data_IF_225588267605
#
_entry.id   IF_225588267605
#
_cell.length_a   1.000
_cell.length_b   1.000
_cell.length_c   1.000
_cell.angle_alpha   90.00
_cell.angle_beta   90.00
_cell.angle_gamma   90.00
#
_symmetry.space_group_name_H-M   'P 1'
#
loop_
_entity.id
_entity.type
_entity.pdbx_description
1 polymer ?
#
# COMPACT_ATOMS: atom_id res chain seq x y z
N UNK A 1 -26.56 16.02 -2.36
CA UNK A 1 -27.42 14.69 -1.27
C UNK A 1 -27.11 15.39 0.20
N UNK A 2 -27.89 15.19 0.78
CA UNK A 2 -28.61 15.51 2.44
C UNK A 2 -28.29 14.77 3.54
N UNK A 3 -27.93 15.18 4.39
CA UNK A 3 -27.27 14.30 5.36
C UNK A 3 -27.93 15.17 6.69
N UNK A 4 -29.07 14.65 7.51
CA UNK A 4 -30.10 15.23 8.50
C UNK A 4 -29.48 14.47 9.61
N UNK A 5 -28.81 15.07 10.50
CA UNK A 5 -28.65 14.57 11.97
C UNK A 5 -29.66 14.99 12.93
N UNK A 6 -30.36 14.48 13.81
CA UNK A 6 -31.11 14.71 14.85
C UNK A 6 -30.50 13.77 16.00
N UNK A 7 -30.47 14.64 16.91
CA UNK A 7 -30.60 14.18 18.64
C UNK A 7 -31.67 14.07 19.04
N UNK A 8 -32.72 13.12 20.04
CA UNK A 8 -33.72 13.12 20.39
C UNK A 8 -33.58 12.26 21.42
N UNK A 9 -32.56 12.83 22.81
CA UNK A 9 -32.79 12.17 24.21
C UNK A 9 -33.59 13.21 25.05
N UNK A 10 -34.40 13.14 25.65
CA UNK A 10 -34.41 13.53 27.10
C UNK A 10 -33.85 14.13 28.50
N UNK A 11 -32.78 13.08 28.29
CA UNK A 11 -31.58 13.43 28.85
C UNK A 11 -30.20 14.12 28.49
N UNK A 12 -29.65 14.48 29.43
CA UNK A 12 -27.86 15.01 29.45
C UNK A 12 -27.09 14.14 28.74
N UNK A 13 -27.48 13.14 27.64
CA UNK A 13 -25.97 12.45 27.47
C UNK A 13 -25.82 13.06 26.56
N UNK A 14 -24.24 13.07 25.75
CA UNK A 14 -23.59 13.52 25.05
C UNK A 14 -23.67 12.45 24.22
N UNK A 15 -23.82 12.52 22.31
CA UNK A 15 -23.29 12.12 21.66
C UNK A 15 -22.76 12.77 20.33
N UNK A 16 -22.01 12.04 20.01
CA UNK A 16 -21.39 12.57 18.38
C UNK A 16 -21.51 12.27 16.87
N UNK A 17 -21.81 12.89 16.01
CA UNK A 17 -22.17 12.36 15.00
C UNK A 17 -21.15 13.14 14.08
N UNK A 18 -20.34 11.62 13.06
CA UNK A 18 -19.22 12.64 12.06
C UNK A 18 -19.62 11.98 11.20
N UNK A 19 -19.46 12.79 10.03
CA UNK A 19 -19.84 12.00 8.48
C UNK A 19 -17.63 12.11 8.15
N UNK A 20 -17.71 11.45 7.27
CA UNK A 20 -16.21 11.28 6.76
C UNK A 20 -16.50 10.38 5.63
N UNK A 21 -15.51 10.80 4.07
CA UNK A 21 -15.22 10.22 2.99
C UNK A 21 -16.64 10.37 2.18
N UNK A 22 -16.92 11.91 1.75
CA UNK A 22 -18.64 11.94 1.04
C UNK A 22 -18.24 12.28 -0.54
N UNK A 23 -18.10 10.98 -1.49
CA UNK A 23 -17.72 10.74 -3.17
C UNK A 23 -18.82 11.38 -3.38
N UNK A 24 -18.89 12.30 -4.30
CA UNK A 24 -19.79 12.48 -5.65
C UNK A 24 -19.16 12.46 -6.96
N UNK A 25 -19.59 11.72 -7.41
CA UNK A 25 -19.71 11.40 -9.29
C UNK A 25 -20.77 12.12 -10.01
N UNK A 26 -20.45 13.01 -10.87
CA UNK A 26 -21.48 13.73 -11.67
C UNK A 26 -22.16 12.80 -12.77
N UNK A 27 -23.19 12.06 -12.78
CA UNK A 27 -24.11 11.54 -14.05
C UNK A 27 -25.58 10.77 -13.57
N UNK A 28 -25.69 10.28 -14.23
CA UNK A 28 -26.59 9.11 -14.03
C UNK A 28 -25.73 7.66 -13.52
N UNK A 29 -26.69 7.57 -12.09
CA UNK A 29 -26.05 6.21 -11.50
C UNK A 29 -26.37 5.23 -12.64
N UNK A 30 -25.34 5.26 -12.85
CA UNK A 30 -25.10 3.55 -13.76
C UNK A 30 -24.71 2.82 -13.06
N UNK A 31 -25.36 1.30 -13.72
CA UNK A 31 -25.28 0.45 -12.43
C UNK A 31 -24.46 0.11 -11.11
N UNK A 32 -24.61 0.65 -10.01
CA UNK A 32 -23.79 0.87 -8.95
C UNK A 32 -22.89 -0.42 -8.27
N UNK A 33 -22.93 -1.34 -9.30
CA UNK A 33 -21.64 -2.28 -9.44
C UNK A 33 -20.54 -2.27 -10.19
N UNK A 34 -20.57 -1.40 -11.35
CA UNK A 34 -19.42 -0.71 -12.74
C UNK A 34 -18.76 0.19 -12.28
N UNK A 35 -19.04 1.26 -11.71
CA UNK A 35 -18.02 2.17 -11.60
C UNK A 35 -17.54 1.70 -9.40
N UNK A 36 -18.40 1.08 -8.59
CA UNK A 36 -18.05 0.35 -7.42
C UNK A 36 -17.21 -0.83 -7.62
N UNK A 37 -17.20 -0.60 -8.63
CA UNK A 37 -15.88 -2.11 -9.12
C UNK A 37 -14.50 -2.03 -9.10
N UNK A 38 -14.51 -0.52 -9.37
CA UNK A 38 -12.94 -0.01 -9.44
C UNK A 38 -12.66 0.59 -8.13
N UNK A 39 -13.55 0.61 -7.01
CA UNK A 39 -13.30 1.35 -5.84
C UNK A 39 -13.72 0.43 -4.91
N UNK A 40 -13.07 -0.65 -3.88
CA UNK A 40 -12.91 -1.21 -2.91
C UNK A 40 -12.58 -1.20 -1.37
N UNK A 41 -13.75 -1.47 -0.30
CA UNK A 41 -13.17 -1.04 0.41
C UNK A 41 -13.16 -2.33 1.17
N UNK A 42 -13.17 -3.52 0.54
CA UNK A 42 -13.91 -4.99 0.72
C UNK A 42 -14.55 -5.44 1.86
N UNK A 43 -15.03 -4.37 2.92
CA UNK A 43 -16.35 -4.22 4.47
C UNK A 43 -17.53 -5.34 3.89
N UNK A 44 -18.05 -4.72 3.17
CA UNK A 44 -19.60 -4.98 2.52
C UNK A 44 -19.10 -6.75 1.84
N UNK A 45 -18.24 -6.70 0.96
CA UNK A 45 -17.93 -7.66 -0.27
C UNK A 45 -16.84 -7.87 -0.50
N UNK A 46 -16.19 -9.24 -1.03
CA UNK A 46 -14.89 -9.07 -1.61
C UNK A 46 -14.78 -8.53 -3.12
N UNK A 47 -15.65 -7.80 -3.76
CA UNK A 47 -15.40 -6.95 -4.50
C UNK A 47 -15.43 -8.39 -5.81
N UNK A 48 -15.34 -9.23 -5.74
CA UNK A 48 -15.18 -10.17 -6.46
C UNK A 48 -13.93 -10.35 -6.94
N UNK A 49 -13.13 -10.26 -6.08
CA UNK A 49 -11.67 -10.38 -6.03
C UNK A 49 -11.39 -12.14 -6.23
N UNK A 50 -10.48 -12.52 -6.72
CA UNK A 50 -10.25 -14.14 -6.41
C UNK A 50 -9.43 -14.50 -6.35
N UNK A 51 -9.09 -15.00 -5.43
CA UNK A 51 -7.41 -16.14 -4.89
C UNK A 51 -7.28 -17.41 -6.06
N UNK A 52 -6.12 -17.21 -6.33
CA UNK A 52 -5.41 -18.88 -7.26
C UNK A 52 -4.88 -19.49 -6.22
N UNK A 53 -5.53 -20.79 -5.83
CA UNK A 53 -4.39 -21.38 -5.04
C UNK A 53 -3.65 -22.25 -5.57
N UNK A 54 -1.97 -22.01 -5.58
CA UNK A 54 -1.11 -22.40 -5.88
C UNK A 54 -0.37 -23.32 -5.09
N UNK A 55 -0.38 -22.74 -3.84
CA UNK A 55 0.52 -23.25 -2.40
C UNK A 55 -0.24 -23.48 -1.15
N UNK A 56 -0.10 -23.78 -0.18
CA UNK A 56 0.18 -23.59 1.11
C UNK A 56 -0.81 -22.43 1.31
N UNK A 57 0.41 -21.25 0.79
CA UNK A 57 0.27 -19.62 1.02
C UNK A 57 -1.27 -19.65 0.17
N UNK A 58 -2.05 -18.68 0.62
CA UNK A 58 -3.52 -18.21 -0.29
C UNK A 58 -3.80 -16.86 0.40
N UNK A 59 -4.60 -16.42 -0.46
CA UNK A 59 -5.08 -14.67 -0.07
C UNK A 59 -6.75 -15.34 0.34
N UNK A 60 -7.28 -14.82 1.52
CA UNK A 60 -8.41 -15.02 2.03
C UNK A 60 -9.25 -13.38 2.16
N UNK A 61 -10.28 -13.59 2.66
CA UNK A 61 -10.89 -12.39 2.50
C UNK A 61 -11.23 -12.45 4.29
N UNK A 62 -11.07 -11.57 4.95
CA UNK A 62 -11.81 -11.33 6.11
C UNK A 62 -13.33 -10.10 6.08
N UNK A 63 -13.85 -10.81 6.25
CA UNK A 63 -15.58 -10.03 6.33
C UNK A 63 -15.90 -9.47 7.20
N UNK A 64 -16.91 -8.41 7.16
CA UNK A 64 -17.13 -8.10 8.13
C UNK A 64 -17.28 -8.48 9.72
N UNK A 65 -17.89 -9.72 9.42
CA UNK A 65 -18.14 -10.33 10.95
C UNK A 65 -17.22 -11.59 10.81
N UNK A 66 -16.08 -12.03 9.92
CA UNK A 66 -14.88 -13.06 9.86
C UNK A 66 -14.25 -12.85 11.60
N UNK A 67 -14.13 -13.70 12.13
CA UNK A 67 -13.44 -14.37 13.17
C UNK A 67 -11.96 -14.00 13.31
N UNK A 68 -11.19 -13.50 14.74
CA UNK A 68 -10.27 -12.60 14.26
C UNK A 68 -9.16 -13.25 14.42
N UNK A 69 -9.49 -14.12 15.08
CA UNK A 69 -8.27 -14.87 15.50
C UNK A 69 -7.67 -16.16 15.35
N UNK A 70 -7.10 -16.34 14.07
CA UNK A 70 -6.46 -17.21 13.06
C UNK A 70 -5.21 -16.85 12.96
N UNK A 71 -4.41 -15.59 13.12
CA UNK A 71 -3.32 -15.18 12.82
C UNK A 71 -3.17 -14.28 13.96
N UNK A 72 -2.04 -14.32 14.84
CA UNK A 72 -1.56 -13.65 15.63
C UNK A 72 -1.12 -12.35 14.88
N UNK A 73 -0.64 -11.90 13.97
CA UNK A 73 -0.13 -11.17 13.11
C UNK A 73 -0.96 -10.32 12.33
N UNK A 74 -2.48 -10.59 12.22
CA UNK A 74 -3.04 -9.68 11.87
C UNK A 74 -3.66 -7.83 12.03
N UNK A 75 -3.82 -6.95 11.37
CA UNK A 75 -4.23 -5.66 11.90
C UNK A 75 -5.43 -6.09 12.93
N UNK A 76 -4.90 -5.02 13.71
CA UNK A 76 -6.12 -4.56 14.63
C UNK A 76 -7.55 -4.47 14.40
N UNK A 77 -6.94 -3.40 13.72
CA UNK A 77 -8.40 -2.69 13.08
C UNK A 77 -8.14 -2.65 10.96
N UNK A 78 -9.25 -2.49 10.54
CA UNK A 78 -9.39 -2.14 9.54
C UNK A 78 -8.97 -0.68 8.84
N UNK A 79 -9.08 -0.55 7.80
CA UNK A 79 -8.45 0.82 7.35
C UNK A 79 -9.56 1.49 7.24
N UNK A 80 -10.37 1.07 6.43
CA UNK A 80 -11.66 1.45 6.07
C UNK A 80 -12.80 2.54 7.22
N UNK A 81 -12.64 1.46 8.11
CA UNK A 81 -13.76 2.16 9.32
C UNK A 81 -12.92 2.37 10.34
N UNK A 82 -11.65 1.52 10.45
CA UNK A 82 -10.46 1.82 11.66
C UNK A 82 -11.27 0.90 13.06
N UNK A 83 -11.76 0.24 12.60
CA UNK A 83 -12.40 -0.78 13.65
C UNK A 83 -12.14 -2.19 13.46
N UNK A 84 -12.20 -3.16 14.87
CA UNK A 84 -11.81 -4.67 14.31
C UNK A 84 -12.75 -5.58 13.44
N UNK A 85 -14.13 -4.67 12.94
CA UNK A 85 -15.56 -5.41 12.37
C UNK A 85 -14.60 -4.68 11.01
N UNK A 86 -14.61 -4.07 10.36
CA UNK A 86 -14.44 -4.33 9.00
C UNK A 86 -13.77 -5.26 8.07
N UNK A 87 -13.46 -4.74 6.67
CA UNK A 87 -13.15 -6.23 5.86
C UNK A 87 -12.06 -5.92 5.06
N UNK A 88 -11.16 -6.82 4.91
CA UNK A 88 -9.94 -6.62 4.12
C UNK A 88 -9.57 -8.01 3.73
N UNK A 89 -8.69 -8.24 2.31
CA UNK A 89 -7.85 -9.23 2.04
C UNK A 89 -6.14 -9.20 2.79
N UNK A 90 -6.01 -11.16 2.96
CA UNK A 90 -5.06 -11.09 3.97
C UNK A 90 -4.04 -11.94 3.31
N UNK A 91 -2.82 -12.51 3.12
CA UNK A 91 -2.47 -13.92 2.56
C UNK A 91 -0.88 -13.82 4.28
N UNK A 92 -1.01 -14.60 4.56
CA UNK A 92 -0.53 -15.03 5.74
C UNK A 92 0.07 -16.55 6.25
N UNK A 93 1.08 -16.80 7.35
CA UNK A 93 1.22 -18.17 7.61
C UNK A 93 1.32 -18.12 8.91
N UNK A 94 0.84 -19.35 9.84
CA UNK A 94 1.00 -19.93 10.98
C UNK A 94 2.50 -20.07 11.31
N UNK A 95 3.03 -19.97 12.51
CA UNK A 95 4.05 -21.00 13.02
C UNK A 95 4.45 -22.46 12.47
N UNK A 96 3.17 -23.24 12.42
CA UNK A 96 3.59 -24.47 11.67
C UNK A 96 3.46 -24.83 10.37
N UNK A 97 3.26 -23.66 9.05
CA UNK A 97 2.78 -23.96 7.94
C UNK A 97 3.73 -24.32 7.38
N UNK A 98 5.00 -23.81 7.18
CA UNK A 98 5.52 -23.63 6.22
C UNK A 98 6.56 -25.26 6.77
N UNK A 99 6.35 -26.24 6.44
CA UNK A 99 7.15 -27.34 5.97
C UNK A 99 8.19 -27.11 4.75
N UNK A 100 9.24 -26.22 5.89
CA UNK A 100 11.38 -26.18 5.14
C UNK A 100 11.24 -25.25 4.24
N UNK A 101 10.35 -23.74 5.25
CA UNK A 101 11.05 -22.35 4.82
C UNK A 101 11.67 -22.03 3.38
N UNK A 102 10.57 -22.58 2.45
CA UNK A 102 10.78 -22.57 0.83
C UNK A 102 9.64 -21.32 0.75
N UNK A 103 10.48 -20.38 -0.31
CA UNK A 103 9.56 -19.11 -0.98
C UNK A 103 8.47 -20.21 -1.50
N UNK A 104 7.08 -19.01 -1.44
CA UNK A 104 5.48 -19.44 -2.02
C UNK A 104 5.29 -18.03 -2.36
N UNK A 105 4.15 -17.52 -3.07
CA UNK A 105 3.26 -17.15 -4.01
C UNK A 105 1.94 -17.52 -3.81
N UNK A 106 1.50 -15.95 -4.03
CA UNK A 106 -0.03 -16.51 -3.74
C UNK A 106 -0.45 -14.79 -4.75
N UNK A 107 -1.79 -15.07 -5.65
CA UNK A 107 -1.66 -14.23 -6.48
C UNK A 107 -3.69 -14.16 -6.27
N UNK A 108 -4.04 -12.41 -5.94
CA UNK A 108 -5.19 -11.71 -5.50
C UNK A 108 -5.76 -11.37 -6.97
N UNK A 109 -6.51 -11.45 -7.79
CA UNK A 109 -6.76 -10.62 -9.01
C UNK A 109 -8.69 -10.55 -9.28
N UNK A 110 -8.49 -9.10 -9.47
CA UNK A 110 -9.77 -8.31 -9.97
C UNK A 110 -10.80 -9.28 -10.83
N UNK A 111 -11.88 -8.61 -10.74
CA UNK A 111 -12.31 -8.68 -11.95
C UNK A 111 -12.00 -8.45 -13.37
N UNK A 112 -12.32 -8.45 -14.69
CA UNK A 112 -12.18 -8.04 -15.58
C UNK A 112 -12.89 -6.86 -16.09
N UNK A 113 -12.08 -5.73 -15.61
CA UNK A 113 -12.33 -4.49 -16.31
C UNK A 113 -12.41 -4.08 -17.87
N UNK A 114 -13.25 -3.44 -18.12
CA UNK A 114 -13.38 -2.64 -19.21
C UNK A 114 -12.21 -1.63 -19.35
N UNK A 115 -11.46 -1.35 -21.08
CA UNK A 115 -10.61 -0.30 -21.02
C UNK A 115 -11.21 0.42 -20.83
N UNK A 116 -10.15 2.21 -20.41
CA UNK A 116 -11.32 3.14 -20.20
C UNK A 116 -10.95 3.94 -21.04
N UNK A 117 -11.83 4.88 -21.34
CA UNK A 117 -11.47 6.18 -22.52
C UNK A 117 -10.00 7.05 -22.41
N UNK A 118 -10.18 7.20 -20.78
CA UNK A 118 -8.91 8.30 -20.62
C UNK A 118 -7.43 6.91 -20.44
N UNK A 119 -6.65 6.35 -20.88
CA UNK A 119 -5.86 6.25 -20.36
C UNK A 119 -4.81 6.01 -19.16
N UNK A 120 -4.97 7.16 -18.97
CA UNK A 120 -4.16 7.60 -17.76
C UNK A 120 -4.93 7.58 -16.55
N UNK A 121 -4.72 6.84 -15.39
CA UNK A 121 -5.57 6.54 -14.49
C UNK A 121 -4.28 6.35 -12.92
N UNK A 122 -4.20 6.69 -12.40
CA UNK A 122 -4.06 5.82 -10.43
C UNK A 122 -4.70 5.08 -9.95
N UNK A 123 -3.23 4.23 -9.34
CA UNK A 123 -4.40 2.79 -8.54
C UNK A 123 -3.61 3.10 -6.74
N UNK A 124 -4.65 3.19 -6.83
CA UNK A 124 -4.86 3.23 -4.83
C UNK A 124 -5.37 2.20 -3.97
N UNK A 125 -4.33 1.85 -3.15
CA UNK A 125 -4.74 1.58 -1.89
C UNK A 125 -3.95 1.19 -0.80
N UNK A 126 -4.74 0.64 0.45
CA UNK A 126 -3.42 0.31 1.63
C UNK A 126 -3.17 -0.69 1.73
N UNK A 127 -2.11 -1.15 2.26
CA UNK A 127 -1.11 -2.46 2.67
C UNK A 127 -0.94 -1.97 4.36
N UNK A 128 -0.75 -3.85 5.03
CA UNK A 128 -0.21 -3.93 6.05
C UNK A 128 0.73 -4.85 6.13
N UNK A 129 1.73 -4.78 6.64
CA UNK A 129 3.17 -5.93 6.49
C UNK A 129 3.53 -6.36 7.86
N UNK A 130 3.29 -7.79 8.60
CA UNK A 130 3.77 -7.92 9.76
C UNK A 130 4.65 -9.54 9.25
N UNK A 131 6.15 -9.29 9.44
CA UNK A 131 6.51 -10.66 9.34
C UNK A 131 7.67 -11.24 10.06
N UNK A 132 8.07 -10.15 11.65
CA UNK A 132 8.83 -10.33 12.76
C UNK A 132 8.64 -11.49 13.50
N UNK A 133 7.38 -12.62 13.18
CA UNK A 133 7.54 -13.71 14.06
C UNK A 133 7.50 -13.25 15.84
N UNK A 134 7.19 -13.76 16.94
CA UNK A 134 6.84 -13.78 18.18
C UNK A 134 8.41 -13.46 18.66
N UNK A 135 9.50 -14.67 18.18
CA UNK A 135 10.57 -15.11 18.56
C UNK A 135 11.57 -14.73 17.89
N UNK A 136 12.85 -13.81 19.02
CA UNK A 136 14.47 -13.48 17.75
C UNK A 136 15.34 -14.64 17.66
N UNK A 137 14.48 -15.59 16.99
CA UNK A 137 15.28 -16.80 16.31
C UNK A 137 14.92 -17.12 15.21
N UNK A 138 13.83 -16.66 14.74
CA UNK A 138 12.77 -17.03 13.63
C UNK A 138 12.50 -15.81 13.19
N UNK A 139 13.20 -15.29 11.72
CA UNK A 139 12.78 -14.47 10.89
C UNK A 139 11.87 -14.49 9.91
N UNK A 140 11.17 -13.88 8.99
CA UNK A 140 10.68 -13.94 7.51
C UNK A 140 12.34 -13.64 6.94
N UNK A 141 12.81 -14.45 6.23
CA UNK A 141 13.42 -14.39 5.26
C UNK A 141 13.33 -13.13 4.13
N UNK A 142 12.26 -13.62 3.84
CA UNK A 142 11.80 -12.92 2.82
C UNK A 142 10.03 -12.45 2.70
N UNK A 143 9.69 -11.18 2.40
CA UNK A 143 7.87 -10.85 2.50
C UNK A 143 7.87 -9.65 1.50
N UNK A 144 6.79 -9.49 0.29
CA UNK A 144 7.01 -8.79 -0.25
C UNK A 144 5.53 -9.21 -0.98
N UNK A 145 4.94 -7.08 -1.46
CA UNK A 145 3.97 -7.31 -2.02
C UNK A 145 4.19 -6.70 -3.54
N UNK A 146 3.40 -7.09 -4.72
CA UNK A 146 3.69 -6.64 -5.59
C UNK A 146 2.38 -6.58 -6.35
N UNK A 147 1.95 -5.17 -6.72
CA UNK A 147 0.75 -4.97 -7.91
C UNK A 147 0.61 -4.37 -9.28
N UNK A 148 0.01 -5.34 -9.99
CA UNK A 148 0.52 -5.53 -12.04
C UNK A 148 -0.97 -5.48 -12.48
N UNK A 149 -1.05 -4.19 -13.51
CA UNK A 149 -1.95 -4.51 -14.44
C UNK A 149 -1.69 -5.90 -15.53
N UNK A 150 -2.90 -7.08 -15.22
CA UNK A 150 -2.87 -7.75 -16.32
C UNK A 150 -3.52 -7.10 -17.25
N UNK A 151 -3.49 -7.73 -18.83
CA UNK A 151 -3.99 -7.47 -20.14
C UNK A 151 -4.19 -8.59 -20.43
N UNK A 152 -5.28 -9.51 -20.08
CA UNK A 152 -5.16 -10.71 -20.57
C UNK A 152 -4.98 -10.87 -21.73
N UNK A 153 -5.83 -10.02 -22.80
CA UNK A 153 -5.48 -10.52 -24.33
C UNK A 153 -4.52 -9.85 -25.11
N UNK A 154 -3.39 -9.10 -24.33
CA UNK A 154 -2.14 -8.39 -24.85
C UNK A 154 -1.13 -9.43 -25.32
N UNK A 155 -0.44 -9.14 -26.29
CA UNK A 155 0.50 -9.91 -27.07
C UNK A 155 2.10 -9.54 -25.65
N UNK A 156 1.80 -8.56 -25.18
CA UNK A 156 3.20 -7.48 -25.31
C UNK A 156 2.86 -7.91 -23.39
N UNK A 157 1.75 -8.54 -22.75
CA UNK A 157 1.73 -8.77 -21.17
C UNK A 157 1.22 -7.58 -20.59
N UNK A 158 1.34 -7.38 -19.06
CA UNK A 158 1.03 -6.23 -18.44
C UNK A 158 1.98 -5.46 -18.03
N UNK A 159 1.09 -4.45 -17.08
CA UNK A 159 2.14 -3.13 -16.90
C UNK A 159 1.99 -3.34 -15.00
N UNK A 160 3.76 -3.38 -14.92
CA UNK A 160 3.95 -3.41 -13.32
C UNK A 160 3.85 -2.29 -12.58
N UNK A 161 3.19 -1.98 -11.75
CA UNK A 161 2.76 -1.36 -11.43
C UNK A 161 3.70 -0.42 -9.72
N UNK A 162 3.99 -1.95 -9.16
CA UNK A 162 4.90 -1.96 -7.73
C UNK A 162 4.73 -1.89 -6.72
N UNK A 163 5.04 -2.47 -5.81
CA UNK A 163 5.73 -1.90 -4.02
C UNK A 163 6.57 -3.09 -3.53
N UNK A 164 8.06 -2.87 -3.76
CA UNK A 164 8.58 -4.18 -3.15
C UNK A 164 8.73 -3.57 -1.67
N UNK A 165 7.58 -3.60 -0.30
CA UNK A 165 7.88 -3.87 1.11
C UNK A 165 8.99 -4.79 0.84
N UNK A 166 10.17 -4.64 2.09
CA UNK A 166 11.11 -5.53 2.39
C UNK A 166 11.41 -5.33 3.51
N UNK A 167 10.74 -6.54 4.36
CA UNK A 167 11.03 -6.61 6.11
C UNK A 167 11.04 -5.41 7.02
N UNK A 168 9.50 -5.07 6.51
CA UNK A 168 9.20 -3.78 7.73
C UNK A 168 8.98 -3.93 8.74
N UNK A 169 10.08 -4.17 9.68
CA UNK A 169 9.91 -5.13 10.84
C UNK A 169 9.14 -3.98 12.04
N UNK A 170 9.26 -2.38 11.82
CA UNK A 170 8.39 -1.45 12.70
C UNK A 170 7.19 -0.97 12.57
N UNK A 171 6.67 -1.23 11.18
CA UNK A 171 5.38 -0.52 10.37
C UNK A 171 4.04 -1.84 10.50
N UNK A 172 3.74 -2.23 11.73
CA UNK A 172 2.51 -2.63 12.31
C UNK A 172 1.38 -1.53 11.86
N UNK A 173 1.25 -0.95 11.10
CA UNK A 173 0.37 -0.03 10.48
C UNK A 173 0.03 -0.04 9.48
N UNK A 174 -0.86 0.36 8.54
CA UNK A 174 -1.42 0.43 7.24
C UNK A 174 -0.68 1.96 6.56
N UNK A 175 -0.40 1.59 5.12
CA UNK A 175 0.61 2.32 4.66
C UNK A 175 -0.30 2.42 3.06
N UNK A 176 -0.17 3.72 2.75
CA UNK A 176 -1.08 3.94 1.54
C UNK A 176 0.42 3.63 0.31
N UNK A 177 -0.75 3.70 -0.69
CA UNK A 177 0.51 3.23 -2.09
C UNK A 177 -0.30 3.50 -2.81
N UNK A 178 0.27 4.63 -4.02
CA UNK A 178 -0.05 4.97 -5.28
C UNK A 178 0.85 5.14 -6.13
N UNK A 179 0.46 4.42 -7.61
CA UNK A 179 0.95 4.07 -8.67
C UNK A 179 0.50 4.34 -10.29
N UNK A 180 1.20 4.88 -10.85
CA UNK A 180 0.46 5.55 -11.98
C UNK A 180 0.08 3.89 -12.86
N UNK A 181 -0.77 3.96 -13.51
CA UNK A 181 -2.00 3.29 -14.50
C UNK A 181 -1.72 3.38 -15.92
N UNK A 182 -1.74 3.05 -16.74
CA UNK A 182 -1.54 3.47 -18.25
C UNK A 182 -2.32 2.39 -18.84
N UNK A 183 -3.74 2.30 -19.09
CA UNK A 183 -4.58 1.53 -19.26
C UNK A 183 -4.54 1.27 -20.64
N UNK A 184 -4.24 0.75 -21.59
CA UNK A 184 -4.77 0.95 -22.80
C UNK A 184 -5.53 -0.56 -23.51
N UNK A 185 -5.80 -1.25 -22.98
CA UNK A 185 -7.17 -2.54 -23.18
C UNK A 185 -7.32 -3.08 -21.72
N UNK A 186 -8.72 -3.88 -21.92
CA UNK A 186 -9.30 -4.42 -20.97
C UNK A 186 -8.31 -4.94 -19.90
N UNK A 187 -8.65 -5.10 -18.54
CA UNK A 187 -7.50 -5.03 -17.60
C UNK A 187 -8.10 -6.01 -16.12
N UNK A 188 -7.21 -6.80 -15.65
CA UNK A 188 -7.19 -7.21 -14.40
C UNK A 188 -6.04 -6.02 -13.13
N UNK A 189 -6.10 -6.10 -12.36
CA UNK A 189 -5.64 -5.65 -11.24
C UNK A 189 -5.06 -7.15 -10.27
N UNK A 190 -3.96 -7.01 -10.24
CA UNK A 190 -3.39 -8.50 -9.69
C UNK A 190 -2.28 -7.93 -8.62
N UNK A 191 -2.71 -8.61 -7.46
CA UNK A 191 -1.59 -8.07 -6.41
C UNK A 191 -1.17 -9.41 -6.19
N UNK A 192 0.29 -9.55 -5.88
CA UNK A 192 0.97 -10.90 -5.61
C UNK A 192 1.95 -10.67 -4.15
N UNK A 193 1.88 -11.75 -3.45
CA UNK A 193 2.61 -11.83 -2.40
C UNK A 193 3.51 -12.70 -2.34
N UNK A 194 4.52 -12.56 -1.79
CA UNK A 194 5.53 -13.66 -1.52
C UNK A 194 6.22 -13.70 -0.52
N UNK A 195 6.21 -15.30 0.32
CA UNK A 195 7.21 -15.24 2.19
C UNK A 195 7.65 -16.32 1.69
N UNK A 196 8.71 -15.95 2.24
CA UNK A 196 9.95 -17.12 2.56
C UNK A 196 10.50 -16.82 3.94
N UNK A 197 10.08 -18.00 4.70
CA UNK A 197 10.60 -17.94 6.19
C UNK A 197 9.97 -19.19 6.87
N UNK A 198 10.37 -19.30 8.42
CA UNK A 198 9.87 -20.35 9.08
C UNK A 198 9.23 -19.36 10.20
N UNK A 199 8.87 -18.05 10.10
CA UNK A 199 8.56 -17.67 11.12
C UNK A 199 7.03 -17.30 10.87
N UNK A 200 5.89 -16.49 11.43
CA UNK A 200 4.51 -16.33 10.90
C UNK A 200 4.83 -14.91 10.37
N UNK A 201 4.47 -14.40 9.30
CA UNK A 201 3.89 -13.25 8.66
C UNK A 201 2.72 -13.02 7.55
N UNK A 202 2.25 -11.59 7.54
CA UNK A 202 0.79 -11.35 7.11
C UNK A 202 1.21 -10.28 6.05
N UNK A 203 0.70 -10.22 4.58
CA UNK A 203 0.18 -8.92 4.52
C UNK A 203 -1.27 -8.90 4.09
N UNK A 204 -1.91 -7.89 4.41
CA UNK A 204 -3.23 -7.39 3.96
C UNK A 204 -3.09 -6.23 3.34
N UNK A 205 -4.37 -6.37 2.18
CA UNK A 205 -4.38 -5.25 1.69
C UNK A 205 -5.96 -4.65 1.73
N UNK A 206 -5.88 -3.50 1.17
CA UNK A 206 -7.46 -2.67 1.68
C UNK A 206 -7.20 -1.86 1.11
N UNK A 207 -8.80 -0.79 0.87
CA UNK A 207 -9.34 0.45 0.16
C UNK A 207 -8.07 0.63 -1.32
N UNK A 208 -8.63 -0.45 -2.32
CA UNK A 208 -8.15 -0.56 -3.63
C UNK A 208 -9.24 0.20 -4.37
N UNK A 209 -8.73 1.57 -4.84
CA UNK A 209 -9.41 2.38 -6.02
C UNK A 209 -8.45 2.40 -6.88
N UNK A 210 -9.23 2.45 -8.45
CA UNK A 210 -8.41 2.85 -9.85
C UNK A 210 -9.05 4.52 -10.21
N UNK A 211 -8.48 5.57 -10.09
CA UNK A 211 -9.08 7.11 -10.55
C UNK A 211 -8.81 7.24 -12.06
N UNK A 212 -9.20 8.07 -12.25
CA UNK A 212 -9.25 8.78 -13.89
C UNK A 212 -7.75 10.03 -13.53
N UNK A 213 -6.91 9.53 -13.82
CA UNK A 213 -6.21 11.44 -13.93
C UNK A 213 -4.75 10.76 -13.92
N UNK A 214 -3.57 12.15 -14.13
CA UNK A 214 -2.41 11.74 -13.62
C UNK A 214 -2.24 11.44 -12.13
N UNK A 215 -1.31 10.49 -11.99
CA UNK A 215 -1.34 10.23 -10.45
C UNK A 215 0.64 11.12 -10.51
N UNK A 216 0.72 11.72 -8.92
CA UNK A 216 2.08 12.47 -8.57
C UNK A 216 2.81 11.45 -9.34
N UNK A 217 3.96 12.18 -9.34
CA UNK A 217 5.06 11.06 -9.75
C UNK A 217 5.71 10.44 -7.96
N UNK A 218 6.38 9.58 -8.69
CA UNK A 218 6.69 8.33 -7.39
C UNK A 218 7.85 9.01 -6.59
N UNK A 219 7.27 9.13 -5.42
CA UNK A 219 7.86 10.28 -3.91
C UNK A 219 7.23 11.50 -3.72
N UNK A 220 6.05 11.96 -4.50
CA UNK A 220 5.91 13.18 -4.52
C UNK A 220 4.24 13.04 -3.43
N UNK A 221 4.62 14.04 -2.29
CA UNK A 221 3.46 13.62 -1.22
C UNK A 221 3.47 15.63 -0.78
N UNK A 222 2.69 15.88 -0.80
CA UNK A 222 2.29 16.94 -0.55
C UNK A 222 1.96 17.33 1.03
N UNK A 223 1.62 16.11 1.96
CA UNK A 223 1.35 16.46 3.06
C UNK A 223 0.22 16.63 3.40
N UNK A 224 -0.57 16.99 2.63
CA UNK A 224 -2.34 17.49 2.70
C UNK A 224 -3.51 16.65 3.53
N UNK A 225 -3.30 15.36 3.28
CA UNK A 225 -4.07 14.17 4.04
C UNK A 225 -3.58 13.53 5.04
N UNK A 226 -2.47 12.69 4.72
CA UNK A 226 -1.24 11.89 5.52
C UNK A 226 0.64 12.26 5.13
N UNK A 227 1.07 10.99 5.37
CA UNK A 227 2.56 11.39 4.89
C UNK A 227 2.91 10.38 4.11
N UNK A 228 1.42 9.89 3.12
CA UNK A 228 1.90 9.19 1.93
C UNK A 228 2.36 7.98 2.38
N UNK A 229 3.94 7.51 1.32
CA UNK A 229 4.70 6.92 1.96
C UNK A 229 5.80 6.82 2.27
N UNK A 230 5.73 7.90 3.07
CA UNK A 230 7.04 8.27 3.83
C UNK A 230 6.66 8.08 5.24
N UNK A 231 8.05 7.71 5.74
CA UNK A 231 7.72 6.99 7.04
C UNK A 231 9.19 7.88 7.67
N UNK A 232 9.15 7.54 8.87
CA UNK A 232 10.54 7.39 10.27
C UNK A 232 11.44 6.49 9.97
N UNK A 233 12.52 6.86 9.63
CA UNK A 233 13.71 5.78 9.89
C UNK A 233 14.47 5.85 10.83
N UNK A 234 15.06 4.90 11.22
CA UNK A 234 15.90 4.74 12.79
C UNK A 234 16.58 6.29 12.95
N UNK A 235 16.30 7.06 14.60
CA UNK A 235 16.55 8.26 14.65
C UNK A 235 16.28 8.47 15.88
N UNK A 236 17.07 9.14 16.48
CA UNK A 236 16.26 9.96 17.99
C UNK A 236 15.06 10.68 17.72
N UNK A 237 14.54 11.23 16.93
CA UNK A 237 13.37 12.10 17.32
C UNK A 237 12.64 11.55 15.53
N UNK A 238 11.22 11.87 16.21
CA UNK A 238 10.50 11.83 14.08
C UNK A 238 10.09 12.96 13.56
N UNK A 239 9.74 12.90 12.52
CA UNK A 239 9.28 14.26 11.74
C UNK A 239 7.65 14.06 12.49
N UNK A 240 7.57 15.40 12.03
CA UNK A 240 5.87 15.81 12.72
C UNK A 240 5.00 16.57 11.20
N UNK A 241 3.84 16.29 11.08
CA UNK A 241 3.32 16.62 10.25
C UNK A 241 2.38 17.71 11.01
N UNK A 242 2.56 19.09 10.17
CA UNK A 242 1.93 20.16 10.81
C UNK A 242 0.86 21.12 9.79
N UNK A 243 0.36 21.86 10.40
CA UNK A 243 -0.56 23.12 9.40
C UNK A 243 0.43 24.22 10.18
N UNK A 244 0.70 25.49 8.95
CA UNK A 244 1.46 26.50 8.98
C UNK A 244 0.95 27.39 10.08
N UNK A 245 -0.45 27.17 9.99
CA UNK A 245 -1.16 28.31 11.17
C UNK A 245 -1.91 27.87 12.44
N UNK A 246 -1.31 26.67 12.86
CA UNK A 246 -1.47 25.87 14.07
C UNK A 246 -0.77 26.50 15.29
N UNK A 247 -1.92 27.28 15.71
CA UNK A 247 -1.96 27.99 17.02
C UNK A 247 -0.91 27.09 18.06
N UNK A 248 -0.66 26.40 18.18
CA UNK A 248 0.12 25.23 19.53
C UNK A 248 1.86 25.59 18.58
N UNK A 249 2.10 26.62 17.60
CA UNK A 249 3.56 26.54 17.14
C UNK A 249 4.38 27.45 18.22
N UNK A 250 4.62 26.38 19.15
CA UNK A 250 5.76 26.61 20.02
C UNK A 250 7.07 26.06 18.89
N UNK A 251 7.44 25.78 17.78
CA UNK A 251 7.95 25.16 17.26
C UNK A 251 8.36 25.20 15.75
N UNK A 252 9.57 25.77 15.39
CA UNK A 252 9.96 26.20 14.01
C UNK A 252 9.36 25.98 13.07
N UNK A 253 8.64 26.10 12.10
CA UNK A 253 8.20 25.39 11.12
C UNK A 253 7.28 26.83 9.82
N UNK A 254 7.43 26.94 8.65
CA UNK A 254 6.81 27.57 7.99
C UNK A 254 4.81 28.00 8.45
N UNK A 255 5.23 29.61 8.25
CA UNK A 255 3.73 29.88 8.48
C UNK A 255 2.84 29.41 7.25
N UNK A 256 3.20 29.27 6.31
CA UNK A 256 2.21 29.15 4.97
C UNK A 256 3.11 27.55 4.36
N UNK A 257 1.71 27.18 4.08
CA UNK A 257 2.52 25.18 3.22
C UNK A 257 2.39 25.92 2.04
N UNK A 258 3.32 25.23 1.29
CA UNK A 258 3.51 25.40 -0.31
C UNK A 258 2.33 24.82 -1.10
N UNK A 259 2.14 23.65 -0.98
CA UNK A 259 0.78 23.37 -1.90
C UNK A 259 -0.55 24.06 -1.94
N UNK A 260 -0.78 24.46 -0.47
CA UNK A 260 -2.24 25.43 -0.64
C UNK A 260 -2.08 26.79 -0.80
N UNK A 261 -0.54 27.05 -0.78
CA UNK A 261 -0.22 28.92 -0.70
C UNK A 261 -0.59 29.32 0.87
N UNK A 262 -1.28 28.49 1.84
CA UNK A 262 -1.58 29.03 2.73
C UNK A 262 -1.43 28.63 4.01
N UNK A 263 -1.56 28.99 5.57
CA UNK A 263 -1.47 28.45 6.45
C UNK A 263 -1.95 27.34 7.39
N UNK A 264 -3.32 27.12 6.11
CA UNK A 264 -4.47 25.79 6.76
C UNK A 264 -3.61 25.04 5.65
N UNK A 265 -2.77 24.61 4.95
CA UNK A 265 -2.27 23.15 4.28
C UNK A 265 -0.95 22.73 5.49
N UNK A 266 -0.44 21.83 5.00
CA UNK A 266 0.05 20.67 5.95
C UNK A 266 1.31 20.43 5.17
N UNK A 267 2.39 20.40 6.28
CA UNK A 267 3.68 19.63 5.76
C UNK A 267 4.19 18.66 6.98
N UNK A 268 5.47 18.36 6.96
CA UNK A 268 6.02 17.49 7.70
C UNK A 268 7.52 18.61 7.96
N UNK A 269 7.58 18.70 9.07
CA UNK A 269 8.74 19.28 10.31
C UNK A 269 9.78 18.20 11.23
N UNK A 270 10.83 18.54 10.93
CA UNK A 270 11.43 18.06 12.52
C UNK A 270 12.29 19.55 13.28
N UNK A 271 11.72 19.83 14.20
CA UNK A 271 12.10 21.27 15.43
C UNK A 271 13.30 21.00 15.98
N UNK A 272 13.73 21.83 15.94
CA UNK A 272 15.62 21.97 16.81
C UNK A 272 14.90 22.33 18.11
N UNK A 273 13.88 22.58 18.38
CA UNK A 273 13.89 23.00 19.99
C UNK A 273 13.92 22.25 21.35
N UNK A 274 14.75 22.64 21.68
CA UNK A 274 14.98 21.68 23.37
C UNK A 274 15.77 20.53 23.09
N UNK A 275 16.61 20.76 21.85
CA UNK A 275 17.61 19.28 21.26
C UNK A 275 18.85 19.67 21.38
N UNK A 276 19.47 18.42 21.49
CA UNK A 276 21.49 18.75 21.40
C UNK A 276 21.84 18.90 20.17
N UNK A 277 23.46 19.24 19.49
CA UNK A 277 23.71 19.48 18.49
C UNK A 277 23.80 18.05 17.79
N UNK A 278 23.80 17.95 16.72
CA UNK A 278 23.86 16.37 16.33
C UNK A 278 22.41 15.40 16.18
N UNK A 279 21.64 16.26 16.95
CA UNK A 279 20.53 15.42 17.14
C UNK A 279 19.88 15.01 15.21
N UNK A 280 19.66 13.81 15.68
CA UNK A 280 18.87 13.16 14.13
C UNK A 280 17.11 12.77 13.68
N UNK A 281 16.80 13.24 13.37
CA UNK A 281 15.54 12.59 12.34
C UNK A 281 15.43 12.38 10.87
N UNK A 282 15.02 10.30 10.94
CA UNK A 282 15.60 10.67 9.01
C UNK A 282 14.11 10.15 8.77
N UNK A 283 13.17 10.82 7.74
CA UNK A 283 12.44 10.58 6.76
C UNK A 283 12.72 9.95 5.75
N UNK A 284 12.07 8.49 5.47
CA UNK A 284 12.33 7.59 4.45
C UNK A 284 11.74 7.58 3.49
N UNK A 285 11.48 6.91 1.90
CA UNK A 285 10.25 7.15 1.54
C UNK A 285 10.17 5.73 0.88
N UNK A 286 9.39 5.08 0.49
CA UNK A 286 8.66 3.67 0.41
C UNK A 286 9.85 3.19 -1.01
N UNK A 287 9.66 2.26 -1.19
CA UNK A 287 10.31 1.97 -2.69
C UNK A 287 9.66 2.55 -4.11
N UNK A 288 10.38 3.39 -4.80
CA UNK A 288 9.38 3.62 -5.61
C UNK A 288 10.32 2.90 -6.66
N UNK A 289 9.45 2.20 -7.91
CA UNK A 289 10.43 1.76 -9.39
C UNK A 289 10.94 2.95 -10.03
N UNK A 290 12.28 3.64 -10.16
CA UNK A 290 12.17 4.35 -11.52
C UNK A 290 12.04 3.34 -12.62
N UNK A 291 11.10 4.44 -13.76
CA UNK A 291 12.02 3.72 -15.13
C UNK A 291 12.95 4.18 -15.52
N UNK A 292 14.15 2.69 -15.20
CA UNK A 292 15.36 2.46 -15.55
C UNK A 292 15.44 1.34 -16.73
N UNK A 293 14.78 1.49 -18.17
CA UNK A 293 15.01 0.37 -18.86
C UNK A 293 16.43 0.03 -18.71
N UNK A 294 16.32 -1.07 -17.98
CA UNK A 294 17.27 -2.35 -18.07
C UNK A 294 17.98 -2.39 -19.24
N UNK A 295 18.75 -1.73 -20.07
CA UNK A 295 18.94 -2.58 -21.55
C UNK A 295 19.53 -4.05 -20.70
N UNK A 296 18.58 -4.83 -20.67
CA UNK A 296 19.38 -6.14 -20.66
C UNK A 296 21.07 -6.64 -21.48
N UNK A 297 21.65 -6.05 -20.46
CA UNK A 297 22.69 -6.62 -20.87
C UNK A 297 23.40 -7.94 -20.96
N UNK A 298 23.08 -8.80 -21.34
CA UNK A 298 23.69 -10.21 -21.42
C UNK A 298 23.96 -10.87 -20.44
N UNK A 299 23.20 -11.71 -19.60
CA UNK A 299 24.08 -12.59 -19.08
C UNK A 299 24.44 -13.37 -19.75
N UNK A 300 26.38 -13.56 -19.95
CA UNK A 300 27.00 -14.85 -19.97
C UNK A 300 26.79 -15.60 -19.12
N UNK A 301 26.19 -16.71 -19.36
CA UNK A 301 26.75 -17.67 -18.63
C UNK A 301 28.21 -17.89 -18.38
N UNK A 302 28.43 -18.89 -16.83
CA UNK A 302 29.84 -18.71 -16.89
C UNK A 302 30.19 -20.29 -17.36
N UNK A 303 30.85 -20.52 -18.50
CA UNK A 303 31.44 -21.55 -18.91
C UNK A 303 32.48 -21.24 -20.33
N UNK A 304 33.61 -20.58 -20.07
CA UNK A 304 34.79 -20.48 -21.11
C UNK A 304 35.75 -20.05 -20.40
N UNK A 305 36.53 -20.39 -19.35
CA UNK A 305 37.97 -20.03 -19.45
C UNK A 305 38.65 -21.53 -19.33
N UNK A 306 38.79 -21.36 -20.71
CA UNK A 306 40.15 -22.27 -21.37
C UNK A 306 40.04 -22.22 -22.71
N UNK A 307 41.33 -21.72 -23.17
CA UNK A 307 41.79 -21.83 -24.88
C UNK A 307 41.59 -20.24 -25.39
N UNK A 308 42.58 -19.22 -25.56
CA UNK A 308 43.95 -19.11 -25.99
C UNK A 308 44.67 -18.22 -25.30
N UNK A 309 46.09 -18.59 -24.90
CA UNK A 309 46.87 -17.40 -24.82
C UNK A 309 47.87 -18.53 -26.38
N UNK A 310 48.20 -17.65 -27.26
CA UNK A 310 49.17 -17.87 -28.24
C UNK A 310 48.12 -17.67 -29.74
N UNK A 311 48.25 -16.11 -30.80
CA UNK A 311 49.20 -16.08 -31.62
C UNK A 311 48.80 -14.57 -31.92
N UNK A 312 49.90 -13.65 -31.65
CA UNK A 312 50.87 -13.16 -32.29
C UNK A 312 50.80 -13.20 -33.77
N UNK A 313 50.62 -12.14 -34.55
CA UNK A 313 51.27 -11.50 -35.75
C UNK A 313 50.65 -12.07 -37.44
N UNK A 314 50.35 -11.51 -38.38
CA UNK A 314 50.14 -11.55 -39.88
C UNK A 314 48.53 -12.09 -40.19
#
# INVERSE_FOLDING_TARGET
VVFTAKHQSATKVRGDIALDDIELTPGKCSDSKREAAQLCSFDDYDCGYTSTRRTSLNWEWKSFNGDPDYLQNQPKVDHTLGTSTGGYWYAGTTNTALGGGSFQSAYLTSPLYKVPSDPHHCVHFYYYMDGDGEYFFWKVKEAYLQAHLNFPNSKNGGQWLTTKAKNMTNHRQWTYVEAKANISEDYQLQFTVGLEGKAAALIAIDDVKIVQGNCPESGDCDFEEDTCSWTDGEAEYSWLRRAGDSRTNKEIGPATDKTKGTGKGNYVVFSTKNKNAGSQAVLQSGFFCTRRRLKVSQFLLPDEWRRSRNTQDN
#
